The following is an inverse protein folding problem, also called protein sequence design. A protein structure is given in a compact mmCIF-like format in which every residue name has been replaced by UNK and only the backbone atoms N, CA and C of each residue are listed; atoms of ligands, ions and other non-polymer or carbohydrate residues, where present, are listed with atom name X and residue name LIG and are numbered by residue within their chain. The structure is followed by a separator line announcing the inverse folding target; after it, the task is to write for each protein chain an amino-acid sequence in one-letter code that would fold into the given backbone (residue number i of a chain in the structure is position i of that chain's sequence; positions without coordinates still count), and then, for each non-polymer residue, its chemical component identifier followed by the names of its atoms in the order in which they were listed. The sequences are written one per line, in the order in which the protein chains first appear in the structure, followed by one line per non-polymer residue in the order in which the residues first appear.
data_IF_877314736687
#
_entry.id   IF_877314736687
#
_cell.length_a   1.000
_cell.length_b   1.000
_cell.length_c   1.000
_cell.angle_alpha   90.00
_cell.angle_beta   90.00
_cell.angle_gamma   90.00
#
_symmetry.space_group_name_H-M   'P 1'
#
loop_
_entity.id
_entity.type
_entity.pdbx_description
1 polymer ?
#
# COMPACT_ATOMS: atom_id res chain seq x y z
N UNK A 1 -40.81 10.90 8.57
CA UNK A 1 -40.59 9.47 8.49
C UNK A 1 -39.57 8.99 9.83
N UNK A 2 -40.35 7.71 10.72
CA UNK A 2 -40.05 7.21 11.52
C UNK A 2 -38.90 6.12 10.89
N UNK A 3 -37.66 6.06 11.69
CA UNK A 3 -36.73 5.64 10.78
C UNK A 3 -35.05 5.53 10.31
N UNK A 4 -35.79 7.10 9.44
CA UNK A 4 -34.65 8.07 8.91
C UNK A 4 -33.36 8.10 9.50
N UNK A 5 -33.71 8.66 10.68
CA UNK A 5 -32.48 9.16 11.36
C UNK A 5 -31.35 7.68 11.60
N UNK A 6 -32.30 6.81 12.64
CA UNK A 6 -31.31 5.45 12.56
C UNK A 6 -30.80 4.54 11.43
N UNK A 7 -30.91 4.74 10.17
CA UNK A 7 -30.55 4.27 8.70
C UNK A 7 -28.90 5.28 8.53
N UNK A 8 -30.03 6.46 8.28
CA UNK A 8 -28.37 7.53 8.11
C UNK A 8 -27.16 7.25 9.17
N UNK A 9 -27.67 6.88 10.60
CA UNK A 9 -26.36 6.55 10.98
C UNK A 9 -25.85 5.25 10.94
N UNK A 10 -27.10 4.68 10.99
CA UNK A 10 -26.20 3.19 10.43
C UNK A 10 -25.31 3.34 9.12
N UNK A 11 -25.38 3.74 7.94
CA UNK A 11 -24.65 3.84 7.13
C UNK A 11 -23.04 4.39 7.37
N UNK A 12 -23.30 5.66 7.47
CA UNK A 12 -22.36 6.36 7.83
C UNK A 12 -21.61 5.62 8.76
N UNK A 13 -21.84 5.02 10.14
CA UNK A 13 -21.02 3.94 10.82
C UNK A 13 -20.72 2.98 9.88
N UNK A 14 -21.13 2.11 8.96
CA UNK A 14 -20.77 1.30 8.24
C UNK A 14 -19.32 1.55 7.97
N UNK A 15 -19.52 3.06 7.01
CA UNK A 15 -18.41 3.55 6.18
C UNK A 15 -16.93 4.43 7.15
N UNK A 16 -17.47 4.59 8.18
CA UNK A 16 -16.81 5.04 9.30
C UNK A 16 -15.87 3.77 9.34
N UNK A 17 -16.42 2.89 9.81
CA UNK A 17 -15.64 1.42 10.71
C UNK A 17 -14.88 1.03 9.49
N UNK A 18 -15.51 0.78 8.45
CA UNK A 18 -14.87 0.40 6.98
C UNK A 18 -13.66 1.36 6.37
N UNK A 19 -13.30 2.85 6.76
CA UNK A 19 -12.61 3.09 6.83
C UNK A 19 -11.63 2.92 7.69
N UNK A 20 -11.76 2.62 8.72
CA UNK A 20 -11.06 2.40 10.21
C UNK A 20 -10.36 1.78 10.32
N UNK A 21 -10.86 -0.04 9.70
CA UNK A 21 -10.10 -1.20 9.89
C UNK A 21 -9.22 -1.31 8.30
N UNK A 22 -9.29 -1.03 7.20
CA UNK A 22 -8.92 -0.94 5.59
C UNK A 22 -7.88 0.13 5.55
N UNK A 23 -7.97 1.61 5.80
CA UNK A 23 -7.28 2.20 5.73
C UNK A 23 -6.55 3.13 7.25
N UNK A 24 -6.95 3.00 8.32
CA UNK A 24 -6.08 4.11 9.33
C UNK A 24 -5.89 3.28 10.34
N UNK A 25 -5.93 1.84 11.15
CA UNK A 25 -5.27 0.81 11.59
C UNK A 25 -4.16 0.08 10.36
N UNK A 26 -4.25 0.18 9.30
CA UNK A 26 -3.09 -0.42 8.81
C UNK A 26 -2.09 0.67 8.44
N UNK A 27 -2.32 1.47 8.30
CA UNK A 27 -1.63 2.79 8.47
C UNK A 27 -0.65 3.11 9.36
N UNK A 28 -1.21 3.07 10.85
CA UNK A 28 -1.06 3.50 11.71
C UNK A 28 0.17 1.64 12.35
N UNK A 29 -0.28 0.68 11.42
CA UNK A 29 0.72 -0.88 11.74
C UNK A 29 1.84 -0.53 10.58
N UNK A 30 1.57 -0.19 9.43
CA UNK A 30 3.07 -0.47 8.18
C UNK A 30 3.55 1.19 7.49
N UNK A 31 2.29 2.31 7.94
CA UNK A 31 2.96 3.61 7.19
C UNK A 31 4.31 4.04 7.52
N UNK A 32 4.87 3.66 8.06
CA UNK A 32 5.95 3.93 9.11
C UNK A 32 6.90 2.72 9.89
N UNK A 33 7.00 1.67 8.48
CA UNK A 33 7.72 0.79 8.71
C UNK A 33 9.67 1.14 8.47
N UNK A 34 10.48 0.99 9.33
CA UNK A 34 11.54 1.38 9.34
C UNK A 34 12.19 0.83 7.87
N UNK A 35 13.31 1.39 7.49
CA UNK A 35 14.17 0.05 6.02
C UNK A 35 14.00 -0.74 6.49
N UNK A 36 14.11 -1.71 5.60
CA UNK A 36 14.95 -3.45 5.70
C UNK A 36 16.48 -3.22 5.21
N UNK A 37 17.19 -3.68 6.12
CA UNK A 37 18.68 -4.11 5.68
C UNK A 37 19.23 -5.45 5.61
N UNK A 38 20.12 -5.97 4.90
CA UNK A 38 20.34 -7.17 5.26
C UNK A 38 21.30 -7.31 6.79
N UNK A 39 21.45 -8.42 6.63
CA UNK A 39 22.32 -8.94 8.43
C UNK A 39 23.64 -7.51 8.06
N UNK A 40 24.21 -7.61 7.44
CA UNK A 40 25.77 -6.66 7.16
C UNK A 40 25.19 -4.85 8.21
N UNK A 41 24.05 -5.36 7.56
CA UNK A 41 23.46 -3.55 7.27
C UNK A 41 23.31 -2.33 6.05
N UNK A 42 24.31 -3.34 5.01
CA UNK A 42 24.46 -2.93 3.74
C UNK A 42 23.55 -2.30 2.60
N UNK A 43 22.69 -3.21 2.42
CA UNK A 43 21.60 -3.09 1.66
C UNK A 43 20.13 -2.35 1.93
N UNK A 44 20.26 -1.19 2.32
CA UNK A 44 18.96 -0.22 3.22
C UNK A 44 17.78 -0.16 2.10
N UNK A 45 16.76 -1.19 1.92
CA UNK A 45 15.52 -0.47 1.43
C UNK A 45 14.29 0.21 1.95
N UNK A 46 13.59 1.36 1.79
CA UNK A 46 13.88 1.70 -0.07
C UNK A 46 14.73 2.37 0.12
N UNK A 47 15.99 2.50 -1.31
CA UNK A 47 16.93 2.93 -1.08
C UNK A 47 16.63 4.47 -2.04
N UNK A 48 17.35 5.75 -1.04
CA UNK A 48 16.66 6.58 -2.28
C UNK A 48 16.89 6.75 -3.80
N UNK A 49 15.52 6.92 -4.24
CA UNK A 49 15.49 6.42 -5.49
C UNK A 49 16.38 7.89 -6.54
N UNK A 50 17.53 7.63 -7.10
CA UNK A 50 18.21 8.32 -7.78
C UNK A 50 17.44 8.98 -9.24
N UNK A 51 17.72 10.06 -9.34
CA UNK A 51 17.21 10.65 -10.67
C UNK A 51 17.32 10.22 -11.69
N UNK A 52 17.79 9.18 -12.20
CA UNK A 52 17.95 8.14 -13.05
C UNK A 52 16.56 7.47 -13.39
N UNK A 53 16.75 6.83 -11.33
CA UNK A 53 14.98 5.91 -11.53
C UNK A 53 13.99 6.24 -11.64
N UNK A 54 14.03 7.92 -11.21
CA UNK A 54 12.83 8.31 -11.50
C UNK A 54 12.09 8.41 -13.08
N UNK A 55 14.07 8.95 -13.32
CA UNK A 55 13.66 8.99 -15.43
C UNK A 55 13.33 7.62 -15.89
N UNK A 56 13.66 6.56 -15.95
CA UNK A 56 13.16 5.20 -15.77
C UNK A 56 11.47 5.14 -15.42
N UNK A 57 11.14 5.10 -14.25
CA UNK A 57 10.06 4.96 -13.82
C UNK A 57 8.94 5.50 -15.08
N UNK A 58 9.41 7.08 -15.13
CA UNK A 58 8.66 7.41 -16.21
C UNK A 58 8.36 6.83 -18.00
N UNK A 59 9.95 6.18 -18.01
CA UNK A 59 9.57 5.42 -19.37
C UNK A 59 9.04 4.02 -19.34
N UNK A 60 9.39 3.78 -18.02
CA UNK A 60 8.26 2.52 -17.74
C UNK A 60 6.82 2.73 -18.14
N UNK A 61 6.41 3.27 -17.42
CA UNK A 61 4.59 4.15 -17.72
C UNK A 61 4.59 4.62 -19.05
N UNK A 62 4.84 5.41 -19.89
CA UNK A 62 4.63 5.54 -20.72
C UNK A 62 4.68 4.63 -22.20
N UNK A 63 5.92 3.84 -22.12
CA UNK A 63 5.55 2.18 -22.86
C UNK A 63 4.17 1.19 -22.47
N UNK A 64 4.00 1.42 -21.14
CA UNK A 64 3.01 0.74 -20.89
C UNK A 64 3.86 -0.92 -20.67
N UNK A 65 4.82 -0.17 -19.55
CA UNK A 65 5.20 -2.02 -19.38
C UNK A 65 4.40 -2.89 -18.33
N UNK A 66 3.54 -1.70 -17.74
CA UNK A 66 2.88 -2.22 -16.48
C UNK A 66 1.87 -3.19 -16.69
N UNK A 67 1.45 -3.18 -18.23
CA UNK A 67 0.53 -3.93 -19.07
C UNK A 67 0.81 -5.46 -19.00
N UNK A 68 2.27 -5.50 -19.25
CA UNK A 68 2.47 -7.14 -18.91
C UNK A 68 3.70 -7.58 -17.88
N UNK A 69 3.72 -6.36 -16.78
CA UNK A 69 4.73 -6.72 -16.00
C UNK A 69 4.35 -6.20 -14.79
N UNK A 70 3.98 -7.36 -13.43
CA UNK A 70 3.56 -6.85 -12.04
C UNK A 70 5.24 -6.51 -11.32
N UNK A 71 4.39 -5.76 -10.64
CA UNK A 71 5.20 -5.06 -9.49
C UNK A 71 5.26 -5.78 -8.31
N UNK A 72 4.07 -6.33 -7.65
CA UNK A 72 4.02 -7.00 -6.44
C UNK A 72 3.61 -8.42 -6.73
N UNK A 73 4.53 -8.84 -5.68
CA UNK A 73 4.67 -10.46 -5.85
C UNK A 73 3.40 -10.98 -4.72
N UNK A 74 2.74 -12.04 -5.35
CA UNK A 74 1.81 -12.44 -3.84
C UNK A 74 2.17 -12.88 -2.31
N UNK A 75 1.49 -12.71 -1.66
CA UNK A 75 2.07 -13.56 0.10
C UNK A 75 2.38 -14.96 -0.57
N UNK A 76 1.50 -15.58 -0.72
CA UNK A 76 2.05 -17.27 -0.65
C UNK A 76 3.04 -17.41 -1.02
N UNK A 77 3.79 -16.18 -2.08
CA UNK A 77 5.18 -16.61 -2.42
C UNK A 77 6.36 -16.86 -0.56
N UNK A 78 5.84 -15.68 -0.03
CA UNK A 78 6.53 -15.10 0.85
C UNK A 78 5.67 -16.47 2.68
N UNK A 79 5.20 -17.11 2.56
CA UNK A 79 4.54 -17.89 3.40
C UNK A 79 5.18 -19.61 3.22
N UNK A 80 5.85 -19.53 2.06
CA UNK A 80 6.22 -21.19 1.60
C UNK A 80 7.74 -21.27 1.99
N UNK A 81 8.32 -20.56 2.60
CA UNK A 81 9.97 -20.75 2.75
C UNK A 81 10.11 -20.90 4.37
#
# INVERSE_FOLDING_TARGET
MKGFTPLVLGILATLAFSWLGLAYIPDLQIGHLDPQSDEEGTDIYPMPKSGMAERGRRIYVANGCFYCHSEQVRADYAAGS
#
